data_IF_476748603605
#
_entry.id   IF_476748603605
#
_cell.length_a   1.000
_cell.length_b   1.000
_cell.length_c   1.000
_cell.angle_alpha   90.00
_cell.angle_beta   90.00
_cell.angle_gamma   90.00
#
_symmetry.space_group_name_H-M   'P 1'
#
loop_
_entity.id
_entity.type
_entity.pdbx_description
1 polymer ?
#
# COMPACT_ATOMS: atom_id res chain seq x y z
N UNK A 1 24.15 -13.90 26.50
CA UNK A 1 24.15 -12.23 25.97
C UNK A 1 23.22 -11.71 25.26
N UNK A 2 22.44 -12.16 24.94
CA UNK A 2 21.52 -11.57 24.02
C UNK A 2 20.32 -10.77 25.11
N UNK A 3 21.01 -11.45 26.34
CA UNK A 3 18.93 -11.04 27.74
C UNK A 3 18.27 -11.83 27.71
N UNK A 4 18.94 -12.89 26.91
CA UNK A 4 17.07 -13.85 26.71
C UNK A 4 17.18 -15.53 26.62
N UNK A 5 17.29 -16.30 27.10
CA UNK A 5 17.06 -17.92 26.83
C UNK A 5 15.69 -18.55 26.17
N UNK A 6 16.02 -18.95 25.17
CA UNK A 6 14.51 -19.45 24.51
C UNK A 6 14.44 -21.04 25.17
N UNK A 7 15.25 -21.46 25.66
CA UNK A 7 15.37 -22.92 26.29
C UNK A 7 14.88 -23.14 27.33
N UNK A 8 14.34 -24.28 27.69
CA UNK A 8 13.78 -24.71 29.21
C UNK A 8 15.01 -25.01 29.93
N UNK A 9 16.18 -25.25 29.85
CA UNK A 9 17.17 -24.89 30.92
C UNK A 9 18.51 -23.59 30.39
N UNK A 10 18.46 -23.01 32.54
CA UNK A 10 19.65 -21.43 32.17
C UNK A 10 20.86 -22.26 31.05
N UNK A 11 21.35 -23.00 30.87
CA UNK A 11 22.86 -23.17 30.15
C UNK A 11 22.30 -23.98 28.99
N UNK A 12 22.07 -23.84 28.04
CA UNK A 12 21.68 -24.76 26.98
C UNK A 12 23.04 -25.47 26.07
N UNK A 13 24.11 -24.32 26.57
CA UNK A 13 25.64 -25.09 25.76
C UNK A 13 26.40 -24.72 27.24
N UNK A 14 27.24 -26.41 26.73
CA UNK A 14 27.89 -26.35 28.15
C UNK A 14 29.46 -25.67 28.12
N UNK A 15 30.41 -25.75 29.12
CA UNK A 15 31.59 -25.33 28.72
C UNK A 15 32.49 -25.71 27.78
N UNK A 16 32.07 -26.86 27.27
CA UNK A 16 32.98 -27.59 25.85
C UNK A 16 32.30 -27.24 24.77
N UNK A 17 31.50 -26.22 24.60
CA UNK A 17 30.75 -25.26 23.17
C UNK A 17 29.72 -26.23 22.65
N UNK A 18 29.29 -27.33 22.97
CA UNK A 18 28.39 -28.32 22.99
C UNK A 18 26.70 -28.08 23.47
N UNK A 19 25.58 -28.18 22.69
CA UNK A 19 24.57 -28.22 23.02
C UNK A 19 23.50 -29.22 24.07
N UNK A 20 23.59 -29.04 25.01
CA UNK A 20 23.11 -29.60 26.03
C UNK A 20 21.43 -30.72 25.81
N UNK A 21 22.03 -32.14 25.62
CA UNK A 21 20.85 -33.01 25.11
C UNK A 21 19.54 -32.82 25.20
N UNK A 22 19.71 -32.68 26.68
CA UNK A 22 17.96 -32.27 27.30
C UNK A 22 17.25 -30.24 27.05
N UNK A 23 18.24 -30.15 26.41
CA UNK A 23 17.71 -28.42 26.07
C UNK A 23 16.89 -28.74 25.16
N UNK A 24 15.19 -28.32 25.52
CA UNK A 24 14.65 -28.06 24.64
C UNK A 24 13.87 -26.32 24.15
N UNK A 25 13.93 -25.84 22.94
CA UNK A 25 12.97 -24.97 22.62
C UNK A 25 11.66 -24.32 23.08
N UNK A 26 11.19 -23.25 23.66
CA UNK A 26 9.99 -23.03 24.66
C UNK A 26 9.86 -22.49 23.40
N UNK A 27 10.61 -21.46 22.59
CA UNK A 27 10.11 -20.85 21.23
C UNK A 27 10.78 -20.40 20.32
N UNK A 28 10.49 -19.82 19.17
CA UNK A 28 11.79 -19.79 18.28
C UNK A 28 10.65 -18.26 17.54
N UNK A 29 11.96 -17.21 17.54
CA UNK A 29 11.53 -15.83 16.52
C UNK A 29 11.07 -16.38 15.48
N UNK A 30 10.91 -16.88 14.54
CA UNK A 30 10.59 -17.07 13.02
C UNK A 30 9.91 -15.39 12.31
N UNK A 31 10.83 -14.78 12.55
CA UNK A 31 10.38 -12.99 12.05
C UNK A 31 10.50 -13.22 10.66
N UNK A 32 11.21 -13.96 9.90
CA UNK A 32 10.78 -13.56 8.68
C UNK A 32 10.12 -14.52 7.97
N UNK A 33 9.12 -15.59 8.65
CA UNK A 33 7.96 -16.45 8.08
C UNK A 33 6.76 -15.33 8.33
N UNK A 34 6.83 -14.78 9.57
CA UNK A 34 5.79 -14.01 10.57
C UNK A 34 5.83 -12.67 9.54
N UNK A 35 6.41 -11.60 9.17
CA UNK A 35 6.87 -10.05 8.37
C UNK A 35 6.76 -11.02 6.84
N UNK A 36 7.46 -11.90 6.60
CA UNK A 36 6.93 -12.37 4.57
C UNK A 36 5.98 -12.92 4.24
N UNK A 37 5.10 -13.03 3.62
CA UNK A 37 3.93 -13.91 3.40
C UNK A 37 4.13 -14.22 1.53
N UNK A 38 4.28 -15.29 1.30
CA UNK A 38 3.41 -15.38 -0.14
C UNK A 38 1.84 -14.61 -0.34
N UNK A 39 1.79 -13.25 -1.10
CA UNK A 39 0.66 -13.16 -1.45
C UNK A 39 0.15 -13.35 -2.91
N UNK A 40 -1.02 -13.23 -3.25
CA UNK A 40 -1.30 -13.21 -4.49
C UNK A 40 -2.15 -11.61 -5.18
N UNK A 41 -0.88 -11.20 -6.55
CA UNK A 41 -1.44 -10.08 -7.29
C UNK A 41 -3.03 -10.78 -8.38
N UNK A 42 -3.49 -10.13 -7.98
CA UNK A 42 -5.10 -9.94 -8.97
C UNK A 42 -5.42 -8.98 -9.70
N UNK A 43 -5.41 -8.89 -11.22
CA UNK A 43 -5.65 -8.02 -11.83
C UNK A 43 -6.95 -8.70 -13.01
N UNK A 44 -8.01 -7.36 -12.55
CA UNK A 44 -8.58 -7.90 -13.71
C UNK A 44 -9.10 -6.66 -14.97
N UNK A 45 -9.84 -6.81 -16.14
CA UNK A 45 -10.16 -5.80 -16.59
C UNK A 45 -11.52 -6.47 -17.77
N UNK A 46 -12.44 -5.16 -18.09
CA UNK A 46 -12.76 -5.41 -19.22
C UNK A 46 -13.14 -4.10 -19.90
N UNK A 47 -13.08 -4.55 -21.11
CA UNK A 47 -13.52 -3.54 -22.27
C UNK A 47 -14.48 -3.65 -23.16
N UNK A 48 -15.18 -2.39 -23.77
CA UNK A 48 -15.98 -2.41 -24.52
C UNK A 48 -15.88 -1.52 -25.88
N UNK A 49 -16.12 -1.72 -26.75
CA UNK A 49 -15.81 -1.07 -28.43
C UNK A 49 -16.56 -1.08 -28.96
N UNK A 50 -16.58 -0.09 -29.79
CA UNK A 50 -17.32 -0.22 -31.12
C UNK A 50 -17.77 1.02 -32.17
N UNK A 51 -17.70 0.63 -32.97
CA UNK A 51 -17.68 2.24 -34.22
C UNK A 51 -19.14 1.58 -35.50
N UNK A 52 -18.95 3.04 -35.25
CA UNK A 52 -20.46 2.86 -36.58
C UNK A 52 -20.03 4.23 -37.55
N UNK A 53 -20.57 4.41 -38.40
CA UNK A 53 -20.47 6.08 -39.45
C UNK A 53 -20.44 7.05 -38.80
N UNK A 54 -21.20 7.33 -37.76
CA UNK A 54 -21.44 8.88 -36.81
C UNK A 54 -20.40 8.55 -35.74
N UNK A 55 -20.20 7.59 -34.98
CA UNK A 55 -19.65 7.55 -33.73
C UNK A 55 -18.46 6.38 -33.92
N UNK A 56 -17.71 6.72 -32.40
CA UNK A 56 -16.51 5.51 -32.12
C UNK A 56 -16.08 5.62 -30.54
N UNK A 57 -16.34 4.20 -30.02
CA UNK A 57 -15.67 4.41 -28.13
C UNK A 57 -15.43 3.13 -28.14
N UNK A 58 -14.52 3.60 -26.86
CA UNK A 58 -13.71 2.39 -26.49
C UNK A 58 -14.13 2.80 -24.62
N UNK A 59 -14.45 1.72 -23.63
CA UNK A 59 -14.88 1.77 -22.19
C UNK A 59 -13.97 0.80 -21.74
N UNK A 60 -13.36 0.76 -20.68
CA UNK A 60 -12.56 0.29 -20.15
C UNK A 60 -13.16 0.00 -18.30
N UNK A 61 -13.06 -0.77 -17.65
CA UNK A 61 -12.71 -0.71 -16.69
C UNK A 61 -12.06 -1.68 -15.49
N UNK A 62 -11.01 -1.21 -15.00
CA UNK A 62 -10.11 -2.00 -14.12
C UNK A 62 -10.17 -2.38 -12.78
N UNK A 63 -9.64 -3.09 -11.66
CA UNK A 63 -9.62 -3.26 -10.53
C UNK A 63 -8.47 -3.93 -10.49
N UNK A 64 -7.32 -3.54 -9.71
CA UNK A 64 -5.66 -4.28 -9.25
C UNK A 64 -6.22 -4.33 -7.75
N UNK A 65 -5.72 -5.47 -7.52
CA UNK A 65 -5.43 -5.95 -5.78
C UNK A 65 -4.05 -6.78 -5.73
N UNK A 66 -3.44 -5.55 -5.36
CA UNK A 66 -1.79 -6.08 -5.09
C UNK A 66 -1.46 -6.34 -3.20
N UNK A 67 -1.10 -7.45 -2.81
CA UNK A 67 -0.64 -7.78 -1.82
C UNK A 67 0.76 -7.63 -2.07
N UNK A 68 1.46 -6.61 -1.32
CA UNK A 68 3.15 -7.04 -0.93
C UNK A 68 3.31 -8.19 0.03
N UNK A 69 4.82 -8.64 -0.38
CA UNK A 69 5.18 -9.50 0.72
C UNK A 69 5.58 -9.22 2.16
N UNK A 70 5.51 -8.20 2.25
CA UNK A 70 5.33 -7.57 3.80
C UNK A 70 3.76 -7.77 3.95
N UNK A 71 3.67 -8.33 5.71
CA UNK A 71 2.52 -9.03 6.26
C UNK A 71 1.08 -7.49 5.69
N UNK A 72 1.49 -6.31 5.29
CA UNK A 72 0.83 -5.15 5.81
C UNK A 72 0.79 -4.53 4.72
N UNK A 73 1.84 -4.61 3.34
CA UNK A 73 1.27 -4.08 2.20
C UNK A 73 0.63 -4.79 1.12
N UNK A 74 -0.36 -3.40 1.25
CA UNK A 74 -1.41 -3.63 0.27
C UNK A 74 -1.63 -2.55 -0.45
N UNK A 75 -1.89 -2.42 -1.87
CA UNK A 75 -2.37 -1.46 -2.84
C UNK A 75 -3.66 -2.17 -3.73
N UNK A 76 -4.78 -1.64 -3.55
CA UNK A 76 -6.02 -1.66 -4.41
C UNK A 76 -6.22 -0.38 -5.24
N UNK A 77 -6.39 -0.75 -6.05
CA UNK A 77 -6.91 0.35 -7.67
C UNK A 77 -8.15 0.15 -8.24
N UNK A 78 -8.90 1.03 -8.32
CA UNK A 78 -9.94 1.03 -9.38
C UNK A 78 -9.87 1.87 -9.92
N UNK A 79 -9.85 1.52 -11.83
CA UNK A 79 -9.63 2.56 -12.97
C UNK A 79 -10.92 2.75 -13.71
N UNK A 80 -11.38 3.78 -14.46
CA UNK A 80 -12.30 3.33 -15.62
C UNK A 80 -11.81 4.63 -16.81
N UNK A 81 -11.87 3.83 -17.76
CA UNK A 81 -11.76 5.22 -19.25
C UNK A 81 -12.40 5.01 -20.40
N UNK A 82 -13.24 6.17 -20.82
CA UNK A 82 -13.77 6.26 -21.89
C UNK A 82 -13.32 6.95 -22.84
N UNK A 83 -13.16 6.69 -24.02
CA UNK A 83 -13.04 7.69 -25.52
C UNK A 83 -13.97 7.26 -26.13
N UNK A 84 -14.63 8.57 -26.51
CA UNK A 84 -15.70 8.44 -27.16
C UNK A 84 -15.37 9.59 -28.68
N UNK A 85 -16.17 9.43 -29.63
CA UNK A 85 -15.92 10.21 -30.49
C UNK A 85 -16.98 10.40 -31.14
N UNK A 86 -17.89 11.76 -31.47
CA UNK A 86 -19.46 11.24 -32.22
C UNK A 86 -19.27 12.72 -33.53
N UNK A 87 -19.35 12.12 -34.63
CA UNK A 87 -19.57 12.95 -36.25
C UNK A 87 -20.69 13.38 -35.89
N UNK A 88 -21.20 14.62 -34.88
CA UNK A 88 -22.69 14.89 -35.01
C UNK A 88 -23.11 15.22 -36.59
N UNK A 89 -22.65 16.07 -37.12
CA UNK A 89 -22.81 16.34 -38.56
C UNK A 89 -21.85 16.44 -39.46
N UNK A 90 -21.96 16.84 -40.57
CA UNK A 90 -20.96 16.80 -41.81
C UNK A 90 -19.92 18.15 -41.20
N UNK A 91 -19.85 19.19 -40.45
CA UNK A 91 -19.42 20.12 -39.84
C UNK A 91 -18.67 20.63 -38.51
N UNK A 92 -19.36 19.01 -37.89
CA UNK A 92 -19.13 19.27 -36.19
C UNK A 92 -18.85 17.66 -36.10
N UNK A 93 -17.45 17.75 -35.22
CA UNK A 93 -16.85 16.83 -34.57
C UNK A 93 -17.08 16.84 -33.15
N UNK A 94 -17.45 15.86 -32.24
CA UNK A 94 -16.93 16.02 -30.92
C UNK A 94 -16.34 14.89 -30.31
N UNK A 95 -15.30 15.12 -29.39
CA UNK A 95 -14.71 13.78 -28.93
C UNK A 95 -14.28 14.31 -27.23
N UNK A 96 -14.46 12.84 -26.54
CA UNK A 96 -14.06 12.93 -25.08
C UNK A 96 -12.96 12.14 -24.75
N UNK A 97 -11.93 11.95 -23.71
CA UNK A 97 -11.10 11.23 -23.50
C UNK A 97 -11.53 11.28 -21.82
N UNK A 98 -12.39 10.48 -21.35
CA UNK A 98 -12.02 10.44 -19.22
C UNK A 98 -11.37 9.44 -19.06
N UNK A 99 -10.60 9.65 -18.21
CA UNK A 99 -9.86 8.78 -17.05
C UNK A 99 -9.90 8.86 -15.82
N UNK A 100 -10.51 8.27 -14.91
CA UNK A 100 -11.17 8.12 -13.20
C UNK A 100 -10.06 7.23 -12.81
N UNK A 101 -9.43 7.30 -11.59
CA UNK A 101 -8.92 5.96 -10.37
C UNK A 101 -8.91 6.49 -9.36
N UNK A 102 -9.07 5.50 -8.74
CA UNK A 102 -9.31 5.47 -6.98
C UNK A 102 -8.42 4.63 -6.65
N UNK A 103 -7.53 4.92 -6.06
CA UNK A 103 -6.01 3.91 -5.31
C UNK A 103 -6.17 3.82 -3.52
N UNK A 104 -6.26 2.88 -3.51
CA UNK A 104 -5.63 2.89 -1.87
C UNK A 104 -4.39 1.72 -1.36
N UNK A 105 -3.57 2.60 -0.97
CA UNK A 105 -2.31 2.03 -0.34
C UNK A 105 -2.33 2.14 1.12
N UNK A 106 -1.53 0.43 1.84
CA UNK A 106 -1.87 0.24 3.25
C UNK A 106 -0.02 0.05 3.57
N UNK A 107 0.22 0.33 4.29
CA UNK A 107 1.59 -0.07 4.81
C UNK A 107 2.76 0.54 3.58
N UNK A 108 3.85 0.47 4.14
CA UNK A 108 5.04 0.11 4.06
C UNK A 108 6.57 -0.04 4.50
N UNK A 109 6.99 -1.30 3.79
CA UNK A 109 8.54 -1.59 4.78
C UNK A 109 9.02 -0.62 4.56
N UNK A 110 9.21 -0.17 5.83
CA UNK A 110 10.01 1.14 6.20
C UNK A 110 11.99 0.00 6.02
N UNK A 111 13.07 0.94 5.30
CA UNK A 111 14.20 0.43 5.28
C UNK A 111 14.59 0.01 6.50
N UNK A 112 13.65 0.12 8.03
CA UNK A 112 14.13 -0.27 9.28
C UNK A 112 13.79 -1.46 9.58
N UNK A 113 11.71 -1.55 8.54
CA UNK A 113 11.66 -3.15 8.53
C UNK A 113 12.56 -4.06 7.68
N UNK A 114 13.21 -3.47 6.73
CA UNK A 114 14.18 -4.65 6.14
C UNK A 114 14.97 -4.87 6.99
N UNK A 115 15.75 -3.58 7.59
CA UNK A 115 16.72 -3.66 8.25
C UNK A 115 16.88 -4.83 9.13
N UNK A 116 15.34 -4.72 10.20
CA UNK A 116 14.71 -5.20 11.13
C UNK A 116 15.18 -6.72 10.99
N UNK A 117 14.75 -7.10 9.67
CA UNK A 117 14.22 -8.37 9.14
C UNK A 117 15.59 -9.68 8.92
N UNK A 118 16.51 -8.45 8.44
CA UNK A 118 18.18 -9.29 8.53
C UNK A 118 18.50 -9.29 9.77
N UNK A 119 18.35 -8.75 10.58
CA UNK A 119 19.39 -8.48 12.16
C UNK A 119 18.78 -8.78 13.37
N UNK A 120 17.02 -9.26 13.39
CA UNK A 120 16.68 -9.46 14.60
C UNK A 120 16.99 -10.95 15.02
N UNK A 121 17.86 -10.94 15.79
CA UNK A 121 17.94 -12.61 16.61
C UNK A 121 16.62 -13.39 16.65
N UNK A 122 16.58 -14.77 16.17
CA UNK A 122 15.55 -15.75 16.49
C UNK A 122 15.82 -16.18 17.90
N UNK A 123 16.25 -16.08 18.55
CA UNK A 123 16.42 -15.69 20.28
C UNK A 123 15.93 -15.12 20.89
N UNK A 124 15.10 -14.26 20.34
CA UNK A 124 13.77 -13.17 20.45
C UNK A 124 12.21 -13.19 20.37
N UNK A 125 11.70 -13.31 21.08
CA UNK A 125 10.36 -13.92 20.90
C UNK A 125 9.48 -12.87 20.07
N UNK A 126 8.40 -13.45 19.19
CA UNK A 126 7.81 -12.43 18.70
C UNK A 126 6.40 -11.56 19.71
N UNK A 127 6.28 -12.57 20.64
CA UNK A 127 5.12 -12.70 21.28
C UNK A 127 5.60 -12.79 22.88
N UNK A 128 5.39 -12.56 23.99
CA UNK A 128 5.50 -12.26 25.41
C UNK A 128 5.45 -13.74 26.01
N UNK A 129 6.73 -14.38 26.20
CA UNK A 129 6.85 -15.74 27.00
C UNK A 129 6.88 -15.68 28.00
N UNK A 130 6.49 -16.39 28.70
CA UNK A 130 6.04 -16.56 30.51
C UNK A 130 6.54 -18.26 30.49
N UNK A 131 8.10 -17.45 31.35
CA UNK A 131 8.66 -18.96 31.55
C UNK A 131 8.32 -19.81 32.96
N UNK A 132 7.55 -18.79 33.32
CA UNK A 132 6.88 -19.75 34.99
C UNK A 132 5.51 -20.35 34.61
N UNK A 133 4.88 -20.40 33.95
CA UNK A 133 3.83 -20.95 33.05
C UNK A 133 3.65 -21.57 31.82
N UNK A 134 5.51 -21.63 31.85
CA UNK A 134 5.68 -22.18 30.08
C UNK A 134 4.71 -22.23 28.95
N UNK A 135 4.49 -21.27 28.70
CA UNK A 135 3.12 -20.19 27.60
C UNK A 135 3.15 -19.33 27.52
N UNK A 136 2.54 -18.92 26.02
CA UNK A 136 2.52 -17.72 25.98
C UNK A 136 1.64 -16.12 26.16
N UNK A 137 1.93 -15.44 26.90
CA UNK A 137 1.03 -14.64 27.79
C UNK A 137 0.06 -13.82 26.92
N UNK A 138 -1.11 -13.56 27.31
CA UNK A 138 -2.70 -13.55 26.22
C UNK A 138 -2.93 -12.27 27.15
N UNK A 139 -3.49 -11.40 26.48
CA UNK A 139 -4.44 -10.33 26.80
C UNK A 139 -6.09 -10.81 27.22
N UNK A 140 -6.62 -10.07 27.56
CA UNK A 140 -7.66 -10.28 27.68
C UNK A 140 -8.91 -10.79 26.72
N UNK A 141 -8.52 -10.93 25.77
CA UNK A 141 -9.56 -11.20 24.78
C UNK A 141 -8.97 -12.80 24.05
N UNK A 142 -7.83 -13.39 24.87
CA UNK A 142 -7.18 -14.02 25.03
C UNK A 142 -6.03 -14.28 23.19
N UNK A 143 -5.47 -13.04 22.64
CA UNK A 143 -4.68 -12.80 21.90
C UNK A 143 -3.49 -13.28 22.51
N UNK A 144 -2.49 -13.68 21.93
CA UNK A 144 -1.09 -13.14 22.27
C UNK A 144 -0.57 -12.01 22.67
N UNK A 145 0.15 -11.51 23.38
CA UNK A 145 0.86 -10.03 23.62
C UNK A 145 2.42 -10.31 23.15
N UNK A 146 2.56 -8.85 22.37
CA UNK A 146 3.37 -9.10 21.70
C UNK A 146 4.90 -8.71 22.38
N UNK A 147 6.14 -9.16 22.02
CA UNK A 147 7.03 -8.59 22.82
C UNK A 147 7.88 -7.79 22.27
N UNK A 148 8.09 -6.19 22.75
CA UNK A 148 8.76 -5.43 22.29
C UNK A 148 10.42 -5.47 22.99
N UNK A 149 10.58 -6.07 23.95
CA UNK A 149 11.62 -6.98 24.10
C UNK A 149 12.62 -5.57 25.52
N UNK A 150 11.67 -5.45 25.84
CA UNK A 150 12.23 -3.85 26.74
C UNK A 150 13.24 -4.40 27.76
N UNK A 151 13.47 -5.53 27.34
CA UNK A 151 15.22 -6.46 28.71
C UNK A 151 15.99 -6.74 27.89
N UNK A 152 15.97 -6.48 26.46
CA UNK A 152 17.01 -6.70 25.70
C UNK A 152 17.72 -6.10 25.18
N UNK A 153 19.29 -6.71 25.06
CA UNK A 153 20.49 -5.96 24.88
C UNK A 153 20.61 -5.17 23.54
N UNK A 154 19.60 -5.91 22.67
CA UNK A 154 19.71 -4.95 21.30
C UNK A 154 18.52 -5.05 20.91
N UNK A 155 17.59 -4.33 19.99
CA UNK A 155 16.28 -3.97 19.39
C UNK A 155 15.27 -4.40 21.14
N UNK A 156 15.73 -3.70 21.60
CA UNK A 156 15.25 -2.75 22.39
C UNK A 156 13.91 -2.25 22.49
N UNK A 157 12.23 -2.07 22.68
CA UNK A 157 11.60 -1.41 22.20
C UNK A 157 10.60 -1.59 21.39
N UNK A 158 11.31 -2.93 20.17
CA UNK A 158 10.84 -2.65 18.64
C UNK A 158 10.19 -4.01 18.94
N UNK A 159 9.43 -3.93 17.96
CA UNK A 159 8.48 -5.58 17.49
C UNK A 159 8.03 -4.89 16.30
N UNK A 160 8.06 -4.99 15.05
CA UNK A 160 7.84 -5.02 13.66
C UNK A 160 6.90 -5.36 13.47
N UNK A 161 6.30 -6.64 13.85
CA UNK A 161 5.80 -7.14 13.15
C UNK A 161 3.88 -6.51 14.04
N UNK A 162 3.69 -6.21 15.92
CA UNK A 162 3.23 -5.30 16.08
C UNK A 162 3.10 -3.72 15.65
N UNK A 163 4.09 -3.60 15.40
CA UNK A 163 4.12 -2.37 14.66
C UNK A 163 3.31 -2.28 13.62
N UNK A 164 3.24 -2.96 12.44
CA UNK A 164 2.45 -3.78 11.46
C UNK A 164 1.23 -3.67 11.48
N UNK A 165 0.84 -4.15 12.75
CA UNK A 165 -0.42 -4.76 13.46
C UNK A 165 -1.16 -3.36 14.00
N UNK A 166 -0.62 -2.66 14.63
CA UNK A 166 -1.19 -1.72 15.86
C UNK A 166 -1.14 -0.27 14.48
N UNK A 167 -0.22 0.32 14.17
CA UNK A 167 0.00 1.20 13.55
C UNK A 167 -0.43 1.74 12.37
N UNK A 168 -1.16 2.59 11.52
CA UNK A 168 -1.96 2.73 10.45
C UNK A 168 -1.19 3.42 9.55
N UNK A 169 -0.98 3.12 8.04
CA UNK A 169 -0.69 4.63 7.26
C UNK A 169 -0.93 4.46 5.88
N UNK A 170 -2.37 4.59 5.96
CA UNK A 170 -3.16 4.08 4.84
C UNK A 170 -3.27 5.79 4.05
N UNK A 171 -3.14 5.67 2.74
CA UNK A 171 -2.95 6.60 1.97
C UNK A 171 -4.18 5.90 0.53
N UNK A 172 -5.00 7.15 0.35
CA UNK A 172 -5.66 7.45 -0.75
C UNK A 172 -5.62 8.24 -1.95
N UNK A 173 -5.38 8.05 -3.02
CA UNK A 173 -5.08 8.51 -4.29
C UNK A 173 -6.35 8.92 -5.34
N UNK A 174 -7.09 9.97 -5.67
CA UNK A 174 -8.21 9.98 -6.58
C UNK A 174 -7.33 11.07 -7.76
N UNK A 175 -7.22 10.36 -9.21
CA UNK A 175 -7.41 11.27 -10.31
C UNK A 175 -8.50 10.86 -11.14
N UNK A 176 -8.18 12.17 -11.96
CA UNK A 176 -9.69 12.16 -12.38
C UNK A 176 -9.06 13.95 -13.91
N UNK A 177 -9.34 12.91 -15.17
CA UNK A 177 -8.56 12.96 -16.23
C UNK A 177 -9.31 13.51 -17.20
N UNK A 178 -10.04 14.77 -17.95
CA UNK A 178 -10.66 14.44 -19.08
C UNK A 178 -10.09 15.59 -19.79
N UNK A 179 -10.33 15.04 -21.45
CA UNK A 179 -9.90 15.83 -22.72
C UNK A 179 -11.22 15.63 -23.73
N UNK A 180 -11.30 17.23 -24.02
CA UNK A 180 -12.86 17.35 -24.55
C UNK A 180 -12.39 18.32 -25.75
N UNK A 181 -12.64 17.52 -27.15
CA UNK A 181 -12.64 18.45 -28.37
C UNK A 181 -13.91 19.08 -29.06
N UNK A 182 -14.34 19.83 -29.69
CA UNK A 182 -14.82 20.36 -30.86
C UNK A 182 -14.42 20.67 -31.86
N UNK A 183 -14.24 19.98 -32.95
CA UNK A 183 -13.70 20.05 -33.97
C UNK A 183 -14.76 20.72 -34.99
N UNK A 184 -14.44 21.99 -35.82
CA UNK A 184 -15.44 22.48 -36.46
C UNK A 184 -14.98 22.58 -38.10
N UNK A 185 -15.31 21.92 -39.52
CA UNK A 185 -14.96 22.38 -40.36
C UNK A 185 -16.24 23.66 -41.04
N UNK A 186 -15.29 24.75 -41.89
CA UNK A 186 -16.31 26.02 -41.98
C UNK A 186 -16.03 25.98 -43.24
N UNK A 187 -15.07 24.89 -43.78
CA UNK A 187 -15.13 25.04 -45.73
C UNK A 187 -14.03 23.89 -45.95
N UNK A 188 -13.79 23.08 -46.62
CA UNK A 188 -13.16 22.36 -47.23
C UNK A 188 -11.80 22.94 -47.18
N UNK A 189 -11.16 21.97 -46.43
CA UNK A 189 -9.65 22.33 -46.23
C UNK A 189 -9.09 22.88 -44.81
N UNK A 190 -10.29 24.28 -44.23
CA UNK A 190 -10.37 25.05 -42.98
C UNK A 190 -10.97 24.52 -41.82
N UNK A 191 -10.29 24.07 -40.96
CA UNK A 191 -10.90 23.51 -39.97
C UNK A 191 -10.12 24.01 -38.25
N UNK A 192 -10.96 24.16 -37.49
CA UNK A 192 -10.80 24.81 -35.70
C UNK A 192 -10.89 23.71 -34.85
N UNK A 193 -10.49 23.42 -34.24
CA UNK A 193 -10.77 22.46 -32.98
C UNK A 193 -10.30 23.41 -31.81
N UNK A 194 -10.89 22.95 -30.58
CA UNK A 194 -10.60 23.51 -29.39
C UNK A 194 -10.63 22.17 -28.63
N UNK A 195 -9.47 22.49 -27.41
CA UNK A 195 -9.66 21.19 -26.69
C UNK A 195 -9.54 22.05 -25.60
N UNK A 196 -10.16 21.40 -24.62
CA UNK A 196 -10.38 21.33 -23.08
C UNK A 196 -10.22 20.15 -22.26
N UNK A 197 -9.02 20.42 -21.36
CA UNK A 197 -8.55 19.66 -20.72
C UNK A 197 -8.39 20.03 -19.18
N UNK A 198 -9.16 19.05 -18.62
CA UNK A 198 -9.06 19.11 -16.84
C UNK A 198 -8.74 18.02 -16.37
N UNK A 199 -7.53 17.94 -15.58
CA UNK A 199 -6.56 17.10 -14.43
C UNK A 199 -6.84 17.44 -13.21
N UNK A 200 -7.96 16.66 -12.70
CA UNK A 200 -7.80 16.81 -11.15
C UNK A 200 -7.29 15.61 -10.40
N UNK A 201 -6.11 15.75 -9.19
CA UNK A 201 -5.98 15.02 -8.49
C UNK A 201 -6.30 14.91 -6.95
N UNK A 202 -6.30 14.19 -6.24
CA UNK A 202 -6.66 14.47 -4.77
C UNK A 202 -5.56 13.16 -3.76
N UNK A 203 -5.00 13.80 -2.89
CA UNK A 203 -4.22 12.66 -2.17
C UNK A 203 -4.58 12.95 -1.26
N UNK A 204 -4.98 12.04 0.02
CA UNK A 204 -5.40 11.68 1.27
C UNK A 204 -4.02 10.94 1.90
N UNK A 205 -3.45 11.37 3.09
CA UNK A 205 -2.95 10.08 4.53
C UNK A 205 -2.84 10.39 5.29
N UNK A 206 -3.48 9.09 6.31
CA UNK A 206 -4.13 8.99 7.66
C UNK A 206 -3.00 8.58 8.55
N UNK A 207 -1.98 8.95 8.72
CA UNK A 207 -0.75 8.13 9.71
C UNK A 207 -0.97 8.17 11.29
N UNK A 208 -0.48 6.88 11.40
CA UNK A 208 -1.39 6.72 12.95
C UNK A 208 -0.30 5.24 13.69
N UNK A 209 0.46 6.25 14.54
CA UNK A 209 1.40 5.19 15.46
C UNK A 209 0.75 4.90 16.71
N UNK A 210 1.04 4.11 17.27
CA UNK A 210 0.08 3.55 18.64
C UNK A 210 0.82 4.29 19.57
N UNK A 211 -0.16 4.69 20.51
CA UNK A 211 0.05 5.04 21.97
C UNK A 211 0.25 4.19 23.25
N UNK A 212 0.17 3.22 23.06
CA UNK A 212 0.82 2.50 24.36
C UNK A 212 1.50 1.28 24.27
N UNK A 213 2.62 0.91 22.96
CA UNK A 213 3.56 0.57 23.00
C UNK A 213 4.01 0.57 21.21
N UNK A 214 5.61 0.49 21.77
CA UNK A 214 6.76 1.14 20.26
C UNK A 214 7.40 2.19 20.84
N UNK A 215 7.57 2.57 19.87
CA UNK A 215 8.47 3.93 19.39
C UNK A 215 7.67 4.98 19.88
N UNK A 216 6.38 5.09 19.68
CA UNK A 216 5.76 6.18 20.48
C UNK A 216 5.46 6.37 21.67
N UNK A 217 5.01 5.13 22.27
CA UNK A 217 4.69 4.65 23.53
C UNK A 217 4.98 5.79 24.65
N UNK A 218 6.33 6.18 24.74
CA UNK A 218 6.87 7.40 25.54
C UNK A 218 5.84 8.42 25.41
N UNK A 219 5.33 8.84 24.41
CA UNK A 219 4.80 10.48 24.18
C UNK A 219 2.98 10.12 23.96
N UNK A 220 2.56 9.07 23.89
CA UNK A 220 1.31 8.27 23.87
C UNK A 220 0.82 8.45 22.77
N UNK A 221 1.87 8.11 21.70
CA UNK A 221 1.38 7.87 20.06
C UNK A 221 1.23 9.14 19.62
N UNK A 222 1.30 9.19 17.99
CA UNK A 222 0.67 9.74 17.22
C UNK A 222 -0.01 10.06 16.10
N UNK A 223 -0.31 10.87 15.46
CA UNK A 223 -1.70 10.87 14.38
C UNK A 223 -1.12 12.21 13.59
N UNK A 224 -1.07 11.83 11.96
CA UNK A 224 -0.88 12.83 11.28
C UNK A 224 -1.71 12.43 9.49
N UNK A 225 -2.35 14.16 9.47
CA UNK A 225 -3.14 14.04 8.52
C UNK A 225 -2.67 14.86 7.29
N UNK A 226 -2.43 14.26 6.14
CA UNK A 226 -2.49 15.37 5.25
C UNK A 226 -3.39 15.18 3.81
N UNK A 227 -3.56 16.07 3.49
CA UNK A 227 -4.57 16.17 2.29
C UNK A 227 -4.07 17.11 0.96
N UNK A 228 -3.30 16.80 0.01
CA UNK A 228 -2.79 17.31 -1.33
C UNK A 228 -4.26 17.36 -2.33
N UNK A 229 -4.21 18.64 -2.75
CA UNK A 229 -5.36 18.71 -4.39
C UNK A 229 -4.79 19.60 -5.34
N UNK A 230 -4.89 18.81 -6.18
CA UNK A 230 -4.72 19.63 -7.89
C UNK A 230 -5.76 20.16 -8.73
N UNK A 231 -6.10 21.09 -9.42
CA UNK A 231 -7.22 21.35 -9.91
C UNK A 231 -6.28 22.22 -10.90
N UNK A 232 -6.08 21.33 -12.53
CA UNK A 232 -5.65 22.01 -13.56
C UNK A 232 -6.65 22.50 -14.85
N UNK A 233 -6.35 23.19 -15.17
CA UNK A 233 -7.53 22.90 -16.56
C UNK A 233 -6.38 23.65 -17.92
N UNK A 234 -6.90 23.42 -18.76
CA UNK A 234 -6.44 23.75 -20.31
C UNK A 234 -7.21 24.05 -21.33
N UNK A 235 -6.58 25.31 -22.20
CA UNK A 235 -7.75 25.12 -23.12
C UNK A 235 -6.76 25.70 -24.48
N UNK A 236 -7.08 24.79 -25.49
CA UNK A 236 -6.42 24.66 -26.77
C UNK A 236 -6.83 25.24 -27.98
N UNK A 237 -6.52 26.48 -28.22
CA UNK A 237 -7.45 26.41 -30.42
C UNK A 237 -6.71 26.27 -31.58
N UNK A 238 -6.46 25.64 -32.10
CA UNK A 238 -5.76 25.21 -33.25
C UNK A 238 -6.85 25.73 -34.74
N UNK A 239 -6.24 26.51 -35.33
CA UNK A 239 -7.07 26.86 -36.73
C UNK A 239 -5.55 25.89 -37.52
N UNK A 240 -6.85 25.14 -38.64
CA UNK A 240 -5.74 24.29 -39.81
C UNK A 240 -6.49 25.01 -41.22
N UNK A 241 -5.22 25.00 -42.19
CA UNK A 241 -6.10 25.27 -43.66
C UNK A 241 -4.98 24.20 -44.24
N UNK A 242 -5.81 23.21 -44.94
CA UNK A 242 -5.25 22.40 -46.05
C UNK A 242 -5.92 22.43 -47.25
N UNK A 243 -5.06 22.68 -48.35
CA UNK A 243 -4.97 23.08 -49.85
C UNK A 243 -5.56 21.79 -50.83
#
# INVERSE_FOLDING_TARGET
>A
EFGNNPYNIDMPVGTDGKMDPDAKLNYWGDWRNALLKSRLRQEYTIDFSGKNKKADYFISAGYLNDKGVFSIQRFERYSTRANLNYNVNKWLKVGTNISLSHSVREGSASDQTVWLLRTMPTVYPIYEWDSATNAYRLDKNGNRIFDYGNYRTSWSGTNPLADDTYNKSPWTHDDVSNRTYFEITFIPGLKWRTNFSVDFYQYNYDGYVNSEYGFAAGYKGSAYKESDRNLSYTINNLLTYEK
#
